data_IF_878656489552
#
_entry.id   IF_878656489552
#
_cell.length_a   1.000
_cell.length_b   1.000
_cell.length_c   1.000
_cell.angle_alpha   90.00
_cell.angle_beta   90.00
_cell.angle_gamma   90.00
#
_symmetry.space_group_name_H-M   'P 1'
#
loop_
_entity.id
_entity.type
_entity.pdbx_description
1 polymer ?
#
# COMPACT_ATOMS: atom_id res chain seq x y z
N UNK A 1 16.75 0.43 -3.20
CA UNK A 1 17.21 1.30 -2.60
C UNK A 1 15.90 1.23 -1.61
N UNK A 2 15.74 0.59 -0.56
CA UNK A 2 14.55 0.52 0.02
C UNK A 2 14.54 1.84 1.04
N UNK A 3 13.66 2.95 0.55
CA UNK A 3 13.30 3.94 1.74
C UNK A 3 12.31 3.13 2.48
N UNK A 4 13.13 2.87 3.37
CA UNK A 4 12.83 2.81 4.95
C UNK A 4 11.97 4.11 5.59
N UNK A 5 11.13 4.29 4.56
CA UNK A 5 10.01 5.83 5.09
C UNK A 5 9.45 5.14 6.31
N UNK A 6 9.40 5.07 7.52
CA UNK A 6 8.31 4.07 8.50
C UNK A 6 7.33 5.22 8.33
N UNK A 7 5.87 5.26 7.71
CA UNK A 7 4.77 5.37 7.75
C UNK A 7 4.78 4.89 9.12
N UNK A 8 4.53 5.52 9.84
CA UNK A 8 3.95 5.33 11.05
C UNK A 8 2.70 4.67 11.35
N UNK A 9 2.74 3.02 11.43
CA UNK A 9 1.29 2.51 11.26
C UNK A 9 0.45 3.18 12.29
N UNK A 10 -0.64 3.58 11.83
CA UNK A 10 -1.91 3.62 12.79
C UNK A 10 -1.93 3.07 13.79
N UNK A 11 -1.21 3.83 14.76
CA UNK A 11 -2.01 3.34 16.42
C UNK A 11 -3.24 2.79 16.80
N UNK A 12 -3.49 1.18 15.99
CA UNK A 12 -4.25 0.42 16.28
C UNK A 12 -4.63 0.49 17.90
N UNK A 13 -5.66 1.35 18.94
CA UNK A 13 -5.27 1.02 20.25
C UNK A 13 -6.03 -0.41 20.70
N UNK A 14 -4.99 -1.07 21.40
CA UNK A 14 -5.34 -2.58 21.30
C UNK A 14 -4.03 -3.28 22.05
N UNK A 15 -3.63 -3.35 23.21
CA UNK A 15 -2.43 -4.04 23.25
C UNK A 15 -2.45 -5.61 23.67
N UNK A 16 -1.46 -6.51 22.80
CA UNK A 16 -1.27 -7.42 23.21
C UNK A 16 -1.89 -8.40 22.17
N UNK A 17 -0.51 -9.31 21.23
CA UNK A 17 -0.79 -10.39 20.85
C UNK A 17 -0.25 -10.40 19.08
N UNK A 18 0.75 -10.87 18.81
CA UNK A 18 1.11 -11.35 17.48
C UNK A 18 -0.39 -12.19 16.82
N UNK A 19 -1.49 -11.62 15.99
CA UNK A 19 -2.39 -11.94 15.60
C UNK A 19 -2.99 -11.15 14.29
N UNK A 20 -3.70 -12.18 13.79
CA UNK A 20 -4.18 -11.75 12.45
C UNK A 20 -3.80 -11.64 11.42
N UNK A 21 -4.59 -11.42 10.34
CA UNK A 21 -3.97 -11.10 8.77
C UNK A 21 -3.95 -9.81 8.79
N UNK A 22 -2.87 -9.94 7.58
CA UNK A 22 -3.09 -8.06 6.82
C UNK A 22 -3.02 -8.75 5.13
N UNK A 23 -4.07 -7.82 4.29
CA UNK A 23 -3.20 -7.79 2.47
C UNK A 23 -3.07 -6.49 2.72
N UNK A 24 -1.75 -6.47 1.78
CA UNK A 24 -0.80 -5.15 1.17
C UNK A 24 -0.94 -5.13 0.43
N UNK A 25 -1.94 -4.28 -0.24
CA UNK A 25 -1.66 -4.20 -1.66
C UNK A 25 -1.22 -3.14 -2.19
N UNK A 26 -0.34 -3.17 -3.32
CA UNK A 26 0.55 -2.32 -3.74
C UNK A 26 2.28 -2.30 -3.13
N UNK A 27 2.47 -3.72 -2.92
CA UNK A 27 3.62 -4.07 -2.01
C UNK A 27 5.21 -3.81 -2.33
N UNK A 28 4.87 -3.47 -3.41
CA UNK A 28 6.40 -3.56 -3.90
C UNK A 28 7.30 -5.03 -4.12
N UNK A 29 8.75 -3.99 -3.38
CA UNK A 29 9.68 -5.12 -3.04
C UNK A 29 9.75 -5.57 -1.67
N UNK A 30 8.41 -5.50 -0.77
CA UNK A 30 8.04 -5.62 0.09
C UNK A 30 8.42 -4.77 1.71
N UNK A 31 9.38 -4.12 1.33
CA UNK A 31 9.48 -3.46 3.21
C UNK A 31 8.73 -3.08 4.02
N UNK A 32 7.01 -2.64 3.35
CA UNK A 32 6.36 -2.15 4.65
C UNK A 32 6.12 -3.54 4.99
N UNK A 33 5.65 -4.41 3.72
CA UNK A 33 5.22 -6.02 4.12
C UNK A 33 6.08 -6.50 5.28
N UNK A 34 7.49 -6.58 5.32
CA UNK A 34 8.10 -7.30 6.20
C UNK A 34 7.94 -6.37 7.79
N UNK A 35 7.68 -4.95 7.54
CA UNK A 35 7.66 -3.92 8.81
C UNK A 35 6.11 -4.76 9.92
N UNK A 36 5.61 -5.22 8.88
CA UNK A 36 4.22 -5.58 9.19
C UNK A 36 4.13 -7.16 9.93
N UNK A 37 5.30 -7.44 9.65
CA UNK A 37 5.54 -9.19 10.03
C UNK A 37 5.37 -8.87 11.66
N UNK A 38 5.87 -7.52 12.58
CA UNK A 38 6.27 -7.62 13.36
C UNK A 38 4.46 -7.44 14.08
N UNK A 39 4.10 -6.83 13.56
CA UNK A 39 2.40 -6.98 14.27
C UNK A 39 1.30 -8.51 13.70
N UNK A 40 1.71 -8.46 12.76
CA UNK A 40 0.62 -9.35 12.33
C UNK A 40 1.47 -10.74 12.22
N UNK A 41 0.38 -11.90 12.38
CA UNK A 41 0.51 -13.53 11.81
C UNK A 41 0.86 -13.51 10.95
N UNK A 42 0.34 -12.97 10.04
CA UNK A 42 0.10 -13.45 8.46
C UNK A 42 0.16 -12.14 7.85
N UNK A 43 0.76 -12.00 6.43
CA UNK A 43 1.24 -10.87 5.91
C UNK A 43 0.98 -11.07 4.52
N UNK A 44 0.24 -10.87 3.40
CA UNK A 44 -0.32 -11.20 2.47
C UNK A 44 0.45 -9.79 1.43
N UNK A 45 1.49 -9.55 0.37
CA UNK A 45 1.96 -8.44 -0.16
C UNK A 45 1.34 -8.86 -1.53
N UNK A 46 1.02 -7.98 -2.44
CA UNK A 46 0.46 -7.85 -3.96
C UNK A 46 1.13 -7.40 -4.34
N UNK A 47 1.44 -7.05 -5.53
CA UNK A 47 1.82 -6.04 -6.67
C UNK A 47 1.47 -6.44 -7.75
N UNK A 48 1.27 -5.87 -8.53
CA UNK A 48 0.81 -5.99 -10.36
C UNK A 48 2.30 -6.25 -11.41
N UNK A 49 3.35 -5.89 -10.34
CA UNK A 49 4.79 -5.44 -11.30
C UNK A 49 5.63 -6.75 -10.93
N UNK A 50 5.61 -7.69 -12.00
CA UNK A 50 6.69 -9.07 -11.56
C UNK A 50 7.77 -8.84 -11.13
N UNK A 51 8.96 -7.85 -11.69
CA UNK A 51 9.85 -7.21 -11.02
C UNK A 51 9.87 -7.07 -9.69
N UNK A 52 9.22 -6.37 -8.72
CA UNK A 52 8.87 -6.23 -7.89
C UNK A 52 8.55 -7.36 -6.98
N UNK A 53 7.68 -8.19 -7.74
CA UNK A 53 7.36 -9.61 -6.56
C UNK A 53 8.55 -10.08 -6.58
N UNK A 54 9.16 -10.45 -8.27
CA UNK A 54 10.53 -11.49 -7.90
C UNK A 54 11.87 -10.72 -6.55
N UNK A 55 12.08 -9.34 -6.83
CA UNK A 55 12.37 -8.85 -5.81
C UNK A 55 12.26 -8.85 -4.35
N UNK A 56 11.19 -8.78 -4.01
CA UNK A 56 10.36 -9.03 -2.81
C UNK A 56 10.70 -10.34 -2.10
N UNK A 57 10.50 -11.33 -2.98
CA UNK A 57 10.52 -13.01 -2.96
C UNK A 57 12.27 -12.95 -2.51
N UNK A 58 12.98 -12.71 -3.66
CA UNK A 58 14.57 -12.79 -3.17
C UNK A 58 15.01 -11.98 -1.53
N UNK A 59 14.28 -10.84 -1.38
CA UNK A 59 14.82 -10.20 -0.28
C UNK A 59 13.81 -11.01 1.11
N UNK A 60 13.13 -11.95 0.70
CA UNK A 60 12.21 -12.88 1.67
C UNK A 60 13.12 -13.95 1.88
N UNK A 61 13.75 -14.64 0.80
CA UNK A 61 14.92 -16.05 0.81
C UNK A 61 15.99 -15.53 1.44
N UNK A 62 16.73 -14.51 0.71
CA UNK A 62 18.11 -14.27 0.98
C UNK A 62 18.55 -12.90 1.97
N UNK A 63 17.49 -12.80 2.56
CA UNK A 63 17.38 -11.22 3.46
C UNK A 63 18.16 -9.97 3.22
N UNK A 64 18.60 -10.25 1.39
CA UNK A 64 19.24 -8.81 1.15
C UNK A 64 18.81 -8.93 -0.34
N UNK A 65 19.30 -7.55 -1.17
CA UNK A 65 19.07 -7.94 -2.51
C UNK A 65 20.30 -6.61 -3.27
N UNK A 66 21.05 -6.60 -3.86
CA UNK A 66 22.04 -6.32 -4.43
C UNK A 66 21.36 -5.71 -5.91
N UNK A 67 21.38 -3.74 -5.76
CA UNK A 67 20.26 -3.09 -6.48
C UNK A 67 21.72 -1.75 -7.19
N UNK A 68 21.56 -1.36 -8.52
CA UNK A 68 22.47 -0.47 -8.77
C UNK A 68 21.49 0.59 -8.44
N UNK A 69 21.99 1.73 -7.96
CA UNK A 69 21.75 3.53 -7.41
C UNK A 69 21.67 4.46 -8.16
N UNK A 70 21.21 4.93 -8.83
CA UNK A 70 21.67 6.49 -9.74
C UNK A 70 22.14 7.39 -9.05
N UNK A 71 23.46 7.56 -9.12
CA UNK A 71 24.18 9.02 -8.10
C UNK A 71 23.90 9.94 -8.94
N UNK A 72 24.67 10.48 -10.44
CA UNK A 72 24.57 11.73 -11.14
C UNK A 72 24.39 11.21 -12.31
N UNK A 73 23.73 11.60 -13.43
CA UNK A 73 23.55 11.67 -14.74
C UNK A 73 23.73 10.32 -15.36
N UNK A 74 24.41 9.57 -15.54
CA UNK A 74 24.44 8.04 -16.22
C UNK A 74 25.23 7.15 -15.12
N UNK A 75 26.10 7.72 -14.30
CA UNK A 75 26.79 7.06 -12.59
C UNK A 75 26.10 6.17 -11.99
N UNK A 76 26.41 5.30 -11.36
CA UNK A 76 25.55 4.52 -10.50
C UNK A 76 26.30 3.66 -9.69
N UNK A 77 26.33 3.36 -8.81
CA UNK A 77 26.53 2.91 -7.64
C UNK A 77 25.75 1.38 -6.96
N UNK A 78 26.55 0.49 -6.70
CA UNK A 78 25.67 -0.78 -6.36
C UNK A 78 25.61 -0.48 -4.57
N UNK A 79 24.54 -0.93 -4.66
CA UNK A 79 24.02 -1.43 -3.26
C UNK A 79 23.19 -2.13 -2.82
N UNK A 80 23.37 -3.02 -1.60
CA UNK A 80 22.88 -4.15 -0.84
C UNK A 80 21.52 -3.14 -0.14
N UNK A 81 20.74 -3.94 -0.18
CA UNK A 81 19.26 -3.72 0.41
C UNK A 81 18.99 -4.88 1.88
N UNK A 82 18.62 -4.56 2.76
CA UNK A 82 18.56 -5.75 3.54
C UNK A 82 16.90 -5.63 4.20
N UNK A 83 16.34 -6.82 4.81
CA UNK A 83 14.99 -7.09 5.77
C UNK A 83 16.04 -6.74 6.89
N UNK A 84 15.01 -5.73 8.04
CA UNK A 84 15.55 -5.52 8.81
C UNK A 84 16.03 -7.02 9.51
N UNK A 85 16.67 -6.49 10.79
CA UNK A 85 17.36 -7.44 11.63
C UNK A 85 16.07 -8.58 12.52
N UNK A 86 15.36 -9.66 12.63
CA UNK A 86 14.50 -9.53 13.88
C UNK A 86 13.11 -9.88 12.98
N UNK A 87 13.48 -9.61 11.59
CA UNK A 87 12.00 -9.69 10.68
C UNK A 87 11.67 -11.13 10.76
N UNK A 88 10.11 -11.38 11.19
CA UNK A 88 9.60 -13.17 10.99
C UNK A 88 9.26 -13.41 9.44
N UNK A 89 10.01 -13.36 8.47
CA UNK A 89 10.05 -13.25 6.87
C UNK A 89 9.17 -14.46 6.38
N UNK A 90 9.02 -15.68 7.68
CA UNK A 90 8.09 -16.87 7.54
C UNK A 90 6.71 -16.71 7.57
N UNK A 91 6.15 -15.04 7.92
CA UNK A 91 5.49 -14.76 8.03
C UNK A 91 4.56 -13.74 6.57
N UNK A 92 5.64 -13.41 5.64
CA UNK A 92 5.12 -12.99 4.53
C UNK A 92 5.33 -13.53 3.29
N UNK A 93 4.05 -13.37 2.33
CA UNK A 93 3.95 -13.69 0.83
C UNK A 93 3.59 -12.93 0.10
N UNK A 94 4.44 -13.28 -1.04
CA UNK A 94 4.03 -12.29 -2.19
C UNK A 94 3.52 -12.70 -3.13
N UNK A 95 2.71 -12.27 -3.55
CA UNK A 95 1.86 -12.36 -4.97
C UNK A 95 1.74 -11.70 -6.09
N UNK A 96 1.62 -11.78 -7.15
CA UNK A 96 1.72 -11.52 -8.25
C UNK A 96 0.45 -11.45 -8.71
N UNK A 97 -0.63 -10.23 -8.85
CA UNK A 97 -1.79 -10.49 -9.46
C UNK A 97 -2.01 -8.70 -9.40
N UNK A 98 -3.12 -8.92 -10.52
CA UNK A 98 -4.10 -7.15 -10.60
C UNK A 98 -4.92 -6.57 -9.62
N UNK A 99 -4.72 -5.74 -8.79
CA UNK A 99 -5.07 -5.46 -7.45
C UNK A 99 -6.73 -4.81 -8.15
N UNK A 100 -7.06 -5.14 -9.35
CA UNK A 100 -8.31 -4.54 -10.00
C UNK A 100 -9.19 -5.56 -10.00
N UNK A 101 -8.14 -6.74 -10.01
CA UNK A 101 -9.20 -7.80 -10.46
C UNK A 101 -8.72 -9.08 -9.74
N UNK A 102 -8.71 -9.47 -8.21
CA UNK A 102 -8.04 -10.09 -7.17
C UNK A 102 -8.67 -11.91 -7.77
N UNK A 103 -7.52 -12.65 -8.03
CA UNK A 103 -8.07 -14.14 -8.37
C UNK A 103 -8.16 -14.77 -6.94
N UNK A 104 -8.36 -16.08 -6.89
CA UNK A 104 -8.90 -17.28 -5.75
C UNK A 104 -7.30 -17.17 -5.17
N UNK A 105 -6.07 -16.85 -5.72
CA UNK A 105 -4.50 -16.99 -4.77
C UNK A 105 -5.02 -15.65 -4.02
N UNK A 106 -5.19 -14.71 -4.05
CA UNK A 106 -5.89 -13.62 -2.78
C UNK A 106 -6.88 -13.78 -2.48
N UNK A 107 -8.19 -13.98 -2.74
CA UNK A 107 -9.11 -13.89 -2.21
C UNK A 107 -9.57 -15.08 -1.30
N UNK A 108 -9.28 -16.48 -1.88
CA UNK A 108 -9.08 -17.45 -0.75
C UNK A 108 -8.60 -17.44 0.44
N UNK A 109 -7.25 -16.40 0.72
CA UNK A 109 -6.43 -16.04 1.48
C UNK A 109 -7.55 -15.12 2.93
N UNK A 110 -8.35 -14.73 2.15
CA UNK A 110 -8.97 -13.87 3.02
C UNK A 110 -10.43 -14.28 3.48
N UNK A 111 -11.28 -13.49 4.39
CA UNK A 111 -11.46 -12.54 4.24
C UNK A 111 -10.34 -11.44 5.88
N UNK A 112 -9.30 -10.73 5.30
CA UNK A 112 -8.47 -10.08 6.37
C UNK A 112 -8.73 -9.13 7.24
N UNK A 113 -8.16 -9.27 8.57
CA UNK A 113 -8.24 -8.67 9.56
C UNK A 113 -7.87 -6.51 9.06
N UNK A 114 -7.44 -6.97 8.19
CA UNK A 114 -6.70 -5.59 8.10
C UNK A 114 -6.33 -5.79 6.34
N UNK A 115 -6.39 -4.54 5.44
CA UNK A 115 -6.62 -4.13 4.16
C UNK A 115 -6.03 -3.07 4.11
N UNK A 116 -4.14 -2.87 3.67
CA UNK A 116 -3.92 -1.52 3.47
C UNK A 116 -3.60 -2.02 1.70
N UNK A 117 -4.05 -0.61 1.78
CA UNK A 117 -4.01 -0.01 -0.10
C UNK A 117 -2.73 0.98 0.00
N UNK A 118 -1.82 0.44 -0.35
CA UNK A 118 -0.62 1.78 -0.34
C UNK A 118 -0.16 2.35 -1.47
N UNK A 119 -0.64 3.37 -1.16
CA UNK A 119 0.50 4.49 -2.50
C UNK A 119 0.54 3.76 -3.81
N UNK A 120 -1.30 3.18 -4.10
CA UNK A 120 -1.30 2.76 -5.26
C UNK A 120 -2.68 3.59 -6.30
N UNK A 121 -3.48 3.86 -5.19
CA UNK A 121 -5.20 4.20 -5.51
C UNK A 121 -4.96 5.65 -6.69
N UNK A 122 -4.22 6.63 -6.49
CA UNK A 122 -3.65 7.31 -7.56
C UNK A 122 -3.23 7.27 -8.88
N UNK A 123 -3.05 5.53 -9.28
CA UNK A 123 -2.25 5.30 -9.84
C UNK A 123 -3.09 3.87 -10.72
N UNK A 124 -4.34 3.50 -10.25
CA UNK A 124 -5.18 2.64 -11.19
C UNK A 124 -5.47 3.31 -12.34
N UNK A 125 -5.69 2.06 -13.19
CA UNK A 125 -6.86 2.90 -14.62
C UNK A 125 -7.99 2.82 -13.94
N UNK A 126 -8.54 2.06 -13.30
CA UNK A 126 -9.51 1.74 -12.78
C UNK A 126 -9.57 1.61 -10.97
N UNK A 127 -9.69 3.01 -10.09
CA UNK A 127 -9.87 2.84 -8.71
C UNK A 127 -11.08 2.28 -8.15
N UNK A 128 -11.88 2.67 -8.46
CA UNK A 128 -13.52 2.30 -8.14
C UNK A 128 -13.37 0.79 -8.32
N UNK A 129 -13.05 0.26 -9.05
CA UNK A 129 -12.83 -1.34 -9.49
C UNK A 129 -12.14 -1.93 -7.73
N UNK A 130 -11.31 -1.48 -7.45
CA UNK A 130 -10.39 -2.13 -6.02
C UNK A 130 -11.62 -1.56 -5.32
N UNK A 131 -12.24 -0.39 -4.85
CA UNK A 131 -12.94 0.53 -3.87
C UNK A 131 -13.79 -0.60 -3.66
N UNK A 132 -14.50 -1.21 -4.34
CA UNK A 132 -15.80 -2.24 -4.62
C UNK A 132 -15.61 -3.58 -3.82
N UNK A 133 -14.19 -3.83 -4.25
CA UNK A 133 -13.86 -4.97 -3.75
C UNK A 133 -13.56 -4.96 -2.14
N UNK A 134 -12.73 -4.20 -1.51
CA UNK A 134 -12.61 -3.95 0.01
C UNK A 134 -13.70 -4.43 0.64
N UNK A 135 -15.01 -4.28 0.57
CA UNK A 135 -15.87 -4.80 1.62
C UNK A 135 -15.62 -6.09 1.52
N UNK A 136 -15.27 -7.21 0.86
CA UNK A 136 -15.26 -8.88 0.32
C UNK A 136 -13.94 -8.92 0.80
N UNK A 137 -12.83 -8.25 0.87
CA UNK A 137 -11.51 -8.55 1.14
C UNK A 137 -11.28 -8.15 2.51
N UNK A 138 -12.12 -7.77 3.61
CA UNK A 138 -12.27 -7.58 4.98
C UNK A 138 -13.21 -8.16 6.00
N UNK A 139 -13.06 -8.14 7.01
CA UNK A 139 -13.68 -9.26 8.44
C UNK A 139 -14.90 -8.04 8.62
N UNK A 140 -15.71 -8.45 8.74
CA UNK A 140 -16.58 -7.61 9.65
C UNK A 140 -16.20 -6.91 11.07
N UNK A 141 -15.82 -5.84 11.65
CA UNK A 141 -14.85 -5.03 12.41
C UNK A 141 -13.78 -4.94 11.98
N UNK A 142 -13.31 -5.62 11.17
CA UNK A 142 -11.56 -5.21 10.07
C UNK A 142 -11.51 -3.94 9.91
N UNK A 143 -10.26 -3.65 9.46
CA UNK A 143 -9.86 -2.28 8.63
C UNK A 143 -9.45 -2.13 7.58
N UNK A 144 -9.68 -1.35 7.07
CA UNK A 144 -9.21 -0.41 5.69
C UNK A 144 -8.47 0.33 5.77
N UNK A 145 -6.93 0.40 5.75
CA UNK A 145 -5.89 1.81 5.33
C UNK A 145 -5.73 2.05 4.15
N UNK A 146 -5.91 3.48 3.53
CA UNK A 146 -5.71 3.94 2.07
C UNK A 146 -4.87 4.89 2.50
N UNK A 147 -3.60 4.88 1.80
CA UNK A 147 -2.73 5.63 1.98
C UNK A 147 -2.43 6.23 0.27
N UNK A 148 -2.61 7.61 -0.36
CA UNK A 148 -2.37 7.60 -1.30
C UNK A 148 -2.15 9.53 -1.11
N UNK A 149 -1.34 9.77 -2.55
CA UNK A 149 -0.63 11.39 -2.21
C UNK A 149 -1.80 12.08 -3.17
N UNK A 150 -3.03 11.55 -3.80
CA UNK A 150 -3.84 12.26 -4.18
C UNK A 150 -3.38 12.87 -5.56
N UNK A 151 -2.66 12.47 -6.21
CA UNK A 151 -1.57 13.13 -7.01
C UNK A 151 -2.47 12.49 -8.56
N UNK A 152 -3.84 12.93 -9.00
CA UNK A 152 -4.06 12.63 -9.92
C UNK A 152 -3.47 13.01 -11.37
N UNK A 153 -3.20 12.21 -12.17
CA UNK A 153 -2.76 12.61 -13.50
C UNK A 153 -3.14 11.77 -14.88
N UNK A 154 -3.64 11.68 -15.93
CA UNK A 154 -4.28 11.33 -17.08
C UNK A 154 -2.98 10.50 -17.42
N UNK A 155 -1.54 10.86 -16.95
CA UNK A 155 -0.60 9.68 -17.57
C UNK A 155 -0.20 8.75 -16.94
N UNK A 156 -1.44 8.36 -15.58
CA UNK A 156 -1.54 7.23 -15.00
C UNK A 156 -2.75 6.90 -14.75
N UNK A 157 -3.60 7.58 -14.50
CA UNK A 157 -5.38 7.04 -14.43
C UNK A 157 -6.08 8.12 -15.41
N UNK A 158 -7.04 7.62 -16.50
CA UNK A 158 -7.60 8.28 -17.40
C UNK A 158 -8.63 9.17 -16.27
N UNK A 159 -8.74 10.55 -16.98
CA UNK A 159 -9.35 11.50 -16.30
C UNK A 159 -11.01 11.07 -15.87
N UNK A 160 -11.70 10.14 -16.57
CA UNK A 160 -13.10 9.96 -16.21
C UNK A 160 -13.05 9.18 -15.15
N UNK A 161 -12.09 8.35 -15.09
CA UNK A 161 -11.98 7.53 -13.83
C UNK A 161 -11.19 7.88 -12.70
N UNK A 162 -10.81 9.23 -12.31
CA UNK A 162 -10.30 9.58 -11.44
C UNK A 162 -11.59 9.46 -10.37
N UNK A 163 -10.69 9.58 -8.86
CA UNK A 163 -11.70 9.40 -7.89
C UNK A 163 -11.46 10.15 -6.63
N UNK A 164 -11.30 11.73 -7.56
CA UNK A 164 -11.25 12.62 -6.70
C UNK A 164 -10.16 14.09 -7.83
N UNK A 165 -10.47 14.99 -6.98
CA UNK A 165 -9.14 16.39 -7.51
C UNK A 165 -10.61 16.96 -8.61
N UNK A 166 -11.48 16.95 -8.53
CA UNK A 166 -12.58 17.51 -9.66
C UNK A 166 -13.30 18.27 -9.12
N UNK A 167 -14.30 19.43 -9.81
CA UNK A 167 -15.69 20.03 -9.52
C UNK A 167 -16.59 19.03 -9.88
N UNK A 168 -17.77 19.08 -9.24
CA UNK A 168 -19.07 18.43 -9.82
C UNK A 168 -20.05 19.33 -8.95
N UNK A 169 -21.32 19.61 -10.17
CA UNK A 169 -22.07 20.69 -9.29
C UNK A 169 -21.99 21.94 -8.45
N UNK A 170 -20.16 22.43 -8.96
CA UNK A 170 -19.95 23.76 -7.70
C UNK A 170 -19.38 23.16 -6.51
N UNK A 171 -19.30 21.86 -6.46
CA UNK A 171 -18.23 20.99 -4.64
C UNK A 171 -17.26 20.71 -5.57
N UNK A 172 -16.37 20.84 -4.76
CA UNK A 172 -14.71 20.21 -4.54
C UNK A 172 -15.26 18.32 -4.45
N UNK A 173 -15.05 17.95 -5.13
CA UNK A 173 -14.93 16.65 -4.99
C UNK A 173 -13.71 15.79 -4.66
N UNK A 174 -12.86 16.00 -3.45
CA UNK A 174 -11.57 15.32 -2.62
C UNK A 174 -11.93 14.08 -3.19
N UNK A 175 -10.62 13.17 -2.82
CA UNK A 175 -10.31 11.73 -2.50
C UNK A 175 -10.82 11.10 -1.57
N UNK A 176 -11.16 11.84 -0.06
CA UNK A 176 -12.13 11.89 0.90
C UNK A 176 -13.01 11.72 0.65
N UNK A 177 -13.68 13.12 0.13
CA UNK A 177 -15.04 12.70 -0.30
C UNK A 177 -15.70 11.54 -0.67
N UNK A 178 -14.98 11.74 -2.02
CA UNK A 178 -15.29 10.63 -3.21
C UNK A 178 -15.59 9.02 -2.18
N UNK A 179 -14.34 8.79 -1.47
CA UNK A 179 -14.05 7.57 -0.65
C UNK A 179 -15.07 7.58 0.55
N UNK A 180 -15.78 8.29 1.10
CA UNK A 180 -16.52 8.95 2.01
C UNK A 180 -17.84 8.00 1.39
N UNK A 181 -17.94 8.81 0.48
CA UNK A 181 -19.33 8.67 -0.85
C UNK A 181 -19.25 6.92 -1.00
N UNK A 182 -18.53 6.32 -1.29
CA UNK A 182 -18.23 4.91 -1.85
C UNK A 182 -18.34 3.86 -0.83
N UNK A 183 -17.55 4.71 0.54
CA UNK A 183 -17.67 3.76 1.44
C UNK A 183 -18.77 3.57 2.59
N UNK A 184 -19.46 4.35 2.77
CA UNK A 184 -20.45 4.64 3.92
C UNK A 184 -21.63 3.84 4.32
N UNK A 185 -22.09 2.92 3.11
CA UNK A 185 -22.71 2.22 3.25
C UNK A 185 -22.33 0.77 4.16
N UNK A 186 -20.90 0.50 4.53
CA UNK A 186 -20.21 -0.88 4.11
C UNK A 186 -18.90 -0.51 5.79
N UNK A 187 -18.76 1.16 5.60
CA UNK A 187 -17.69 1.02 6.53
C UNK A 187 -17.99 2.73 7.21
N UNK A 188 -17.27 3.20 8.13
CA UNK A 188 -16.99 3.91 9.59
C UNK A 188 -15.83 4.52 8.93
N UNK A 189 -15.56 5.71 9.09
CA UNK A 189 -13.99 6.54 8.68
C UNK A 189 -13.70 6.77 9.99
N UNK A 190 -12.70 6.32 10.64
CA UNK A 190 -12.34 6.27 11.99
C UNK A 190 -11.27 7.85 12.06
N UNK A 191 -10.76 7.92 11.16
CA UNK A 191 -9.61 8.58 11.08
C UNK A 191 -8.74 9.24 9.44
N UNK A 192 -8.25 10.18 9.79
CA UNK A 192 -7.21 10.66 8.34
C UNK A 192 -5.74 11.57 8.71
N UNK A 193 -5.18 11.60 8.11
CA UNK A 193 -4.24 12.22 8.78
C UNK A 193 -3.15 12.62 7.67
N UNK A 194 -1.94 13.36 7.51
CA UNK A 194 -1.14 13.63 6.68
C UNK A 194 0.32 13.08 7.02
N UNK A 195 0.75 11.87 6.50
CA UNK A 195 2.28 11.44 6.79
C UNK A 195 3.10 11.33 5.64
N UNK A 196 4.08 12.21 5.90
CA UNK A 196 5.39 12.38 4.59
C UNK A 196 6.04 11.32 4.33
N UNK A 197 6.20 11.07 3.22
CA UNK A 197 7.02 10.01 2.81
C UNK A 197 8.37 10.74 1.21
N UNK A 198 9.29 9.97 1.97
CA UNK A 198 10.68 10.86 1.24
C UNK A 198 11.04 9.55 0.15
N UNK A 199 11.40 9.95 -0.97
CA UNK A 199 11.60 8.84 -1.79
C UNK A 199 13.37 9.49 -2.59
N UNK A 200 14.30 8.36 -2.68
CA UNK A 200 15.20 9.27 -2.81
C UNK A 200 16.02 8.62 -4.60
N UNK A 201 15.84 9.59 -5.13
CA UNK A 201 15.43 9.57 -6.62
C UNK A 201 17.34 9.13 -7.56
N UNK A 202 18.22 10.10 -6.43
CA UNK A 202 19.23 10.21 -6.87
C UNK A 202 20.52 10.43 -5.92
N UNK A 203 21.75 10.71 -5.93
CA UNK A 203 22.67 10.90 -4.79
C UNK A 203 22.27 12.37 -4.06
N UNK A 204 21.76 13.31 -4.70
CA UNK A 204 21.07 14.51 -4.21
C UNK A 204 19.83 15.14 -4.67
N UNK A 205 19.01 13.85 -4.79
CA UNK A 205 17.86 14.52 -5.85
C UNK A 205 16.43 12.94 -4.44
N UNK A 206 15.93 14.15 -3.70
CA UNK A 206 14.68 13.13 -3.17
C UNK A 206 13.67 13.94 -3.65
N UNK A 207 12.19 12.74 -3.75
CA UNK A 207 10.57 13.29 -4.02
C UNK A 207 10.40 13.20 -2.55
N UNK A 208 9.64 14.74 -2.07
CA UNK A 208 8.76 14.01 -1.01
C UNK A 208 7.13 14.16 -1.59
N UNK A 209 6.64 13.16 -0.91
CA UNK A 209 5.09 13.00 -1.31
C UNK A 209 4.30 13.40 0.06
N UNK A 210 3.14 13.94 0.50
CA UNK A 210 2.31 14.12 1.75
C UNK A 210 1.38 13.00 1.38
N UNK A 211 1.35 12.07 1.97
CA UNK A 211 0.64 11.14 2.07
C UNK A 211 -0.57 11.59 2.82
N UNK A 212 -2.05 11.52 2.20
CA UNK A 212 -3.18 11.78 3.00
C UNK A 212 -3.66 10.03 3.21
N UNK A 213 -3.65 9.79 4.73
CA UNK A 213 -3.80 8.10 5.37
C UNK A 213 -4.84 8.39 6.28
N UNK A 214 -6.04 7.28 5.61
CA UNK A 214 -7.11 7.37 6.10
C UNK A 214 -7.52 5.99 6.74
N UNK A 215 -8.32 5.62 7.73
CA UNK A 215 -8.47 4.20 8.44
C UNK A 215 -10.23 3.95 8.37
N UNK A 216 -10.85 3.25 8.18
CA UNK A 216 -12.07 2.55 7.84
C UNK A 216 -12.48 0.90 8.15
N UNK A 217 -13.46 1.36 9.49
CA UNK A 217 -13.50 0.24 9.99
C UNK A 217 -15.01 -0.48 9.19
N UNK A 218 -14.53 -1.70 9.01
CA UNK A 218 -15.83 -2.22 8.49
C UNK A 218 -17.00 -2.25 9.44
N UNK A 219 -18.71 -1.97 9.14
CA UNK A 219 -19.61 -2.29 9.96
C UNK A 219 -19.51 -3.50 10.29
#
# INVERSE_FOLDING_TARGET
GGAGGGAAAPATGGAGGLGGSILHLGCGVGGVSFQLASAFAEVLGVDNDELLIRSARVMQHHNELHFERLTEGMLRKTEIAHVPPGTRRDRVSFVLADVMSLGEEVTGAGPFDVVLVDALLDRLRQPATLVKQLRELVKPGGAVVISSANDWSSAKTPRQAWFGGFEMSGEAMTTQAMLSHALDADFVRESASDVPRLRRRSARRFDLDVMEVSVWRRK
#
